data_IF_406220188026
#
_entry.id   IF_406220188026
#
_cell.length_a   1.000
_cell.length_b   1.000
_cell.length_c   1.000
_cell.angle_alpha   90.00
_cell.angle_beta   90.00
_cell.angle_gamma   90.00
#
_symmetry.space_group_name_H-M   'P 1'
#
loop_
_entity.id
_entity.type
_entity.pdbx_description
1 polymer ?
#
# COMPACT_ATOMS: atom_id res chain seq x y z
N UNK A 1 17.79 -13.74 41.16
CA UNK A 1 19.12 -13.16 40.52
C UNK A 1 19.68 -13.45 39.46
N UNK A 2 19.87 -12.44 38.37
CA UNK A 2 20.24 -12.40 37.05
C UNK A 2 21.79 -13.15 37.40
N UNK A 3 22.47 -14.13 36.64
CA UNK A 3 23.56 -14.61 36.56
C UNK A 3 24.11 -13.43 35.76
N UNK A 4 24.97 -12.89 35.72
CA UNK A 4 26.03 -12.03 35.09
C UNK A 4 26.02 -12.70 33.16
N UNK A 5 26.18 -11.90 32.10
CA UNK A 5 25.99 -12.78 30.87
C UNK A 5 27.50 -13.58 30.68
N UNK A 6 29.04 -13.00 31.71
CA UNK A 6 29.70 -13.29 31.27
C UNK A 6 30.49 -14.37 32.14
N UNK A 7 29.35 -14.66 32.93
CA UNK A 7 29.84 -15.93 33.63
C UNK A 7 30.08 -17.66 32.82
N UNK A 8 31.14 -17.98 33.01
CA UNK A 8 31.41 -19.23 32.30
C UNK A 8 30.29 -20.37 32.21
N UNK A 9 30.40 -21.36 30.97
CA UNK A 9 29.43 -22.16 30.91
C UNK A 9 29.52 -23.45 31.86
N UNK A 10 28.81 -23.74 32.76
CA UNK A 10 28.84 -25.09 33.38
C UNK A 10 28.93 -26.10 32.89
N UNK A 11 29.48 -27.66 32.82
CA UNK A 11 28.82 -28.56 32.52
C UNK A 11 27.29 -28.62 33.09
N UNK A 12 26.65 -28.80 34.48
CA UNK A 12 25.51 -29.13 34.23
C UNK A 12 24.62 -27.73 33.20
N UNK A 13 25.26 -26.96 33.20
CA UNK A 13 24.40 -25.59 32.08
C UNK A 13 24.32 -26.16 30.62
N UNK A 14 25.07 -26.76 30.16
CA UNK A 14 25.50 -27.36 29.29
C UNK A 14 24.58 -28.50 28.83
N UNK A 15 24.94 -29.29 29.47
CA UNK A 15 23.59 -31.01 29.76
C UNK A 15 22.73 -29.92 29.43
N UNK A 16 21.90 -29.44 30.87
CA UNK A 16 20.76 -28.92 30.96
C UNK A 16 20.20 -29.06 28.93
N UNK A 17 21.31 -27.56 28.35
CA UNK A 17 20.71 -26.96 27.33
C UNK A 17 20.64 -28.32 25.82
N UNK A 18 21.64 -28.94 26.13
CA UNK A 18 21.85 -30.56 25.40
C UNK A 18 20.33 -31.39 25.24
N UNK A 19 20.03 -31.27 26.60
CA UNK A 19 19.19 -32.02 26.63
C UNK A 19 17.45 -31.79 26.64
N UNK A 20 17.70 -29.99 26.59
CA UNK A 20 16.10 -29.60 26.24
C UNK A 20 16.40 -28.69 25.18
N UNK A 21 16.96 -28.33 24.39
CA UNK A 21 17.06 -27.56 23.37
C UNK A 21 16.05 -28.12 22.39
N UNK A 22 15.71 -28.86 22.00
CA UNK A 22 15.22 -29.75 21.06
C UNK A 22 13.72 -29.08 21.45
N UNK A 23 12.85 -29.32 22.70
CA UNK A 23 11.86 -29.09 23.32
C UNK A 23 11.67 -27.87 24.06
N UNK A 24 12.54 -26.75 24.32
CA UNK A 24 12.34 -25.56 25.57
C UNK A 24 12.54 -24.74 24.56
N UNK A 25 11.68 -23.66 24.55
CA UNK A 25 11.84 -22.36 23.42
C UNK A 25 13.44 -21.62 23.74
N UNK A 26 14.44 -21.04 23.10
CA UNK A 26 15.50 -20.45 23.54
C UNK A 26 15.29 -19.27 24.54
N UNK A 27 13.98 -18.54 24.75
CA UNK A 27 13.55 -17.87 25.56
C UNK A 27 13.66 -18.39 26.68
N UNK A 28 12.86 -19.24 27.12
CA UNK A 28 12.53 -20.29 28.39
C UNK A 28 14.24 -21.36 28.91
N UNK A 29 14.89 -21.47 28.02
CA UNK A 29 15.95 -22.01 28.39
C UNK A 29 16.92 -20.39 28.88
N UNK A 30 16.89 -19.27 28.47
CA UNK A 30 17.58 -18.57 28.59
C UNK A 30 17.28 -18.14 30.24
N UNK A 31 16.06 -18.04 30.11
CA UNK A 31 15.55 -17.80 31.75
C UNK A 31 15.60 -18.68 32.62
N UNK A 32 15.55 -19.91 32.44
CA UNK A 32 16.00 -21.01 33.35
C UNK A 32 17.65 -20.84 33.99
N UNK A 33 18.18 -20.72 32.97
CA UNK A 33 19.77 -20.42 32.57
C UNK A 33 20.79 -19.56 33.12
N UNK A 34 19.78 -18.48 33.52
CA UNK A 34 19.86 -16.81 34.24
C UNK A 34 20.76 -16.37 33.22
N UNK A 35 20.58 -16.64 31.72
CA UNK A 35 21.51 -16.13 30.47
C UNK A 35 20.44 -15.34 29.35
N UNK A 36 21.32 -14.53 28.68
CA UNK A 36 20.43 -14.12 27.50
C UNK A 36 20.23 -15.12 26.45
N UNK A 37 18.96 -14.66 25.68
CA UNK A 37 18.73 -15.26 24.67
C UNK A 37 19.76 -15.70 23.24
N UNK A 38 20.76 -14.44 23.28
CA UNK A 38 21.71 -14.45 22.55
C UNK A 38 23.18 -15.56 22.77
N UNK A 39 23.24 -15.62 23.91
CA UNK A 39 24.38 -16.65 24.78
C UNK A 39 23.58 -17.71 24.08
N UNK A 40 22.51 -18.24 25.07
CA UNK A 40 21.95 -19.55 24.62
C UNK A 40 22.27 -20.08 23.20
N UNK A 41 21.54 -19.41 21.95
CA UNK A 41 21.71 -19.14 20.66
C UNK A 41 23.12 -19.59 20.24
N UNK A 42 24.33 -18.81 20.29
CA UNK A 42 25.77 -18.81 20.47
C UNK A 42 26.09 -20.31 20.75
N UNK A 43 25.62 -20.55 22.43
CA UNK A 43 26.22 -22.05 23.12
C UNK A 43 25.43 -23.38 22.14
N UNK A 44 24.80 -23.09 21.83
CA UNK A 44 23.75 -24.26 20.78
C UNK A 44 24.58 -24.48 19.74
N UNK A 45 24.99 -22.95 19.02
CA UNK A 45 25.86 -23.13 17.59
C UNK A 45 27.31 -23.65 18.15
N UNK A 46 27.99 -23.55 19.25
CA UNK A 46 29.33 -24.10 19.13
C UNK A 46 29.33 -25.58 19.73
N UNK A 47 28.45 -26.02 20.29
CA UNK A 47 27.92 -27.37 20.66
C UNK A 47 27.63 -28.46 19.66
N UNK A 48 27.39 -27.91 18.06
CA UNK A 48 27.05 -28.45 16.83
C UNK A 48 26.19 -28.73 17.25
N UNK A 49 24.68 -28.52 17.71
CA UNK A 49 23.12 -29.19 18.01
C UNK A 49 22.94 -27.82 16.46
N UNK A 50 21.93 -28.81 15.69
CA UNK A 50 21.22 -28.18 14.71
C UNK A 50 20.51 -26.91 15.37
N UNK A 51 20.31 -25.90 14.94
CA UNK A 51 19.89 -24.74 15.15
C UNK A 51 18.62 -24.46 14.07
N UNK A 52 18.17 -25.61 13.25
CA UNK A 52 17.44 -25.40 12.40
C UNK A 52 15.75 -26.03 12.91
N UNK A 53 15.42 -25.71 13.80
CA UNK A 53 14.03 -25.81 14.01
C UNK A 53 13.28 -25.40 13.82
N UNK A 54 11.81 -26.18 13.63
CA UNK A 54 10.24 -25.64 13.87
C UNK A 54 9.95 -25.43 15.09
N UNK A 55 10.55 -24.28 16.15
CA UNK A 55 10.32 -24.27 17.41
C UNK A 55 8.56 -23.93 17.19
N UNK A 56 7.88 -23.38 15.93
CA UNK A 56 6.49 -22.83 16.21
C UNK A 56 5.95 -24.87 16.45
N UNK A 57 6.14 -25.74 16.03
CA UNK A 57 5.68 -27.06 15.49
C UNK A 57 5.34 -26.65 17.08
N UNK A 58 6.36 -26.87 18.17
CA UNK A 58 5.83 -27.15 19.61
C UNK A 58 4.88 -26.72 20.57
N UNK A 59 4.29 -24.94 19.96
CA UNK A 59 3.22 -24.51 20.10
C UNK A 59 1.78 -25.22 19.28
N UNK A 60 1.76 -26.07 18.86
CA UNK A 60 0.81 -26.74 17.89
C UNK A 60 -0.67 -26.37 18.35
N UNK A 61 -0.91 -27.30 19.80
CA UNK A 61 -2.10 -27.33 20.56
C UNK A 61 -2.32 -26.08 20.83
N UNK A 62 -1.37 -24.92 21.60
CA UNK A 62 -1.37 -23.94 21.84
C UNK A 62 -1.88 -22.77 20.81
N UNK A 63 -1.05 -22.77 19.85
CA UNK A 63 -1.86 -22.02 18.45
C UNK A 63 -3.29 -22.43 18.54
N UNK A 64 -3.30 -23.40 18.07
CA UNK A 64 -4.86 -24.37 17.74
C UNK A 64 -5.83 -23.27 18.99
N UNK A 65 -5.54 -23.43 20.35
CA UNK A 65 -6.00 -22.88 21.35
C UNK A 65 -6.55 -20.95 21.18
N UNK A 66 -5.43 -20.67 21.17
CA UNK A 66 -4.94 -19.14 21.01
C UNK A 66 -6.01 -18.69 19.58
N UNK A 67 -5.66 -19.29 18.58
CA UNK A 67 -6.27 -19.13 17.41
C UNK A 67 -7.76 -19.30 17.03
N UNK A 68 -8.41 -19.97 17.88
CA UNK A 68 -9.96 -19.63 18.69
C UNK A 68 -10.06 -18.76 19.17
N UNK A 69 -9.51 -18.11 19.98
CA UNK A 69 -9.45 -16.87 20.82
C UNK A 69 -8.94 -15.57 20.89
N UNK A 70 -8.51 -15.70 19.48
CA UNK A 70 -7.45 -14.36 18.58
C UNK A 70 -8.31 -13.90 17.11
N UNK A 71 -8.24 -13.30 17.01
CA UNK A 71 -8.03 -12.60 14.84
C UNK A 71 -7.24 -12.19 14.42
N UNK A 72 -5.88 -11.82 15.38
CA UNK A 72 -5.00 -11.21 14.89
C UNK A 72 -3.81 -12.59 15.16
N UNK A 73 -3.04 -12.86 13.69
CA UNK A 73 -1.87 -13.24 13.65
C UNK A 73 -0.35 -12.52 14.84
N UNK A 74 -1.02 -11.14 14.96
CA UNK A 74 0.18 -10.70 15.94
C UNK A 74 -0.08 -10.57 17.59
N UNK A 75 -1.46 -11.20 17.69
CA UNK A 75 -1.74 -11.45 19.35
C UNK A 75 -1.53 -12.65 19.70
N UNK A 76 -1.22 -13.54 18.66
CA UNK A 76 -0.88 -15.06 18.77
C UNK A 76 0.37 -14.77 18.83
N UNK A 77 1.24 -14.25 17.99
CA UNK A 77 2.73 -13.81 17.82
C UNK A 77 3.21 -13.45 19.06
N UNK A 78 2.48 -12.37 19.98
CA UNK A 78 2.67 -12.06 20.98
C UNK A 78 2.64 -12.62 22.59
N UNK A 79 1.49 -13.52 22.37
CA UNK A 79 1.30 -14.42 23.07
C UNK A 79 2.11 -15.62 23.72
N UNK A 80 2.73 -16.04 22.37
CA UNK A 80 3.57 -16.97 22.33
C UNK A 80 5.35 -16.63 22.01
N UNK A 81 5.27 -15.52 22.01
CA UNK A 81 7.01 -14.76 22.05
C UNK A 81 7.97 -15.15 20.97
N UNK A 82 7.16 -15.07 19.85
CA UNK A 82 7.81 -15.73 18.74
C UNK A 82 6.99 -14.64 17.19
N UNK A 83 8.04 -14.90 16.21
CA UNK A 83 7.85 -13.89 14.76
C UNK A 83 6.59 -13.51 14.13
N UNK A 84 5.72 -13.24 14.00
CA UNK A 84 4.63 -13.28 13.42
C UNK A 84 4.39 -13.80 11.76
N UNK A 85 5.52 -13.58 10.87
CA UNK A 85 5.79 -14.01 9.50
C UNK A 85 6.16 -15.79 9.99
N UNK A 86 6.63 -16.83 10.47
CA UNK A 86 6.80 -18.00 10.67
C UNK A 86 5.53 -18.42 11.29
N UNK A 87 4.94 -17.83 12.56
CA UNK A 87 3.62 -18.09 12.38
C UNK A 87 2.40 -18.13 11.76
N UNK A 88 2.18 -17.36 10.91
CA UNK A 88 1.68 -17.32 9.97
C UNK A 88 1.47 -18.56 8.74
N UNK A 89 3.33 -18.84 8.41
CA UNK A 89 3.21 -19.98 7.36
C UNK A 89 2.90 -21.39 8.10
N UNK A 90 3.37 -21.36 9.52
CA UNK A 90 2.94 -22.69 10.47
C UNK A 90 1.48 -22.96 10.53
N UNK A 91 0.34 -21.84 10.66
CA UNK A 91 -0.68 -22.17 10.94
C UNK A 91 -1.44 -21.96 9.20
N UNK A 92 -0.43 -21.72 7.98
CA UNK A 92 -1.52 -21.88 7.06
C UNK A 92 -0.99 -23.15 6.32
N UNK A 93 0.11 -23.86 7.01
CA UNK A 93 0.81 -25.26 6.54
C UNK A 93 -0.16 -25.96 7.23
N UNK A 94 -0.82 -25.83 8.18
CA UNK A 94 -1.40 -27.20 9.15
C UNK A 94 -2.57 -26.54 9.26
N UNK A 95 -3.05 -25.89 8.23
CA UNK A 95 -4.81 -24.98 7.94
C UNK A 95 -5.51 -25.13 9.42
N UNK A 96 -4.99 -24.18 10.09
CA UNK A 96 -4.49 -23.83 11.67
C UNK A 96 -5.73 -22.20 10.83
N UNK A 97 -6.96 -21.73 11.00
CA UNK A 97 -7.59 -20.45 10.38
C UNK A 97 -7.37 -19.75 12.14
N UNK A 98 -7.41 -18.64 11.66
CA UNK A 98 -7.83 -17.72 13.04
C UNK A 98 -9.19 -17.96 12.79
N UNK A 99 -9.83 -17.60 14.48
CA UNK A 99 -11.20 -17.28 14.87
C UNK A 99 -11.39 -16.03 13.78
N UNK A 100 -11.54 -15.96 12.87
CA UNK A 100 -12.52 -14.96 12.36
C UNK A 100 -13.97 -15.21 12.97
N UNK A 101 -13.57 -13.82 14.02
CA UNK A 101 -15.07 -13.27 14.65
C UNK A 101 -15.97 -13.43 13.48
N UNK A 102 -16.80 -14.15 13.02
CA UNK A 102 -17.44 -13.74 11.83
C UNK A 102 -17.86 -12.72 11.46
N UNK A 103 -17.15 -11.78 10.88
CA UNK A 103 -17.79 -11.01 9.31
C UNK A 103 -18.42 -11.99 9.10
N UNK A 104 -19.43 -12.60 9.38
CA UNK A 104 -20.60 -13.23 8.87
C UNK A 104 -20.44 -13.20 7.35
N UNK A 105 -20.06 -14.06 6.32
CA UNK A 105 -19.61 -14.52 5.02
C UNK A 105 -21.02 -13.16 4.29
N UNK A 106 -22.21 -13.21 5.42
CA UNK A 106 -23.51 -12.91 5.08
C UNK A 106 -23.37 -11.16 5.29
N UNK A 107 -22.98 -10.73 5.93
CA UNK A 107 -22.82 -9.07 5.97
C UNK A 107 -21.68 -8.75 4.96
N UNK A 108 -20.41 -9.22 4.50
CA UNK A 108 -19.87 -8.87 3.55
C UNK A 108 -20.77 -9.12 1.74
N UNK A 109 -21.45 -10.58 1.78
CA UNK A 109 -22.07 -10.52 0.63
C UNK A 109 -23.27 -10.04 0.58
N UNK A 110 -23.85 -9.71 1.52
CA UNK A 110 -24.91 -8.48 1.87
C UNK A 110 -25.08 -7.40 0.40
N UNK A 111 -23.41 -6.69 0.55
CA UNK A 111 -23.74 -5.61 -0.09
C UNK A 111 -22.86 -6.11 -1.81
N UNK A 112 -22.50 -7.52 -1.85
CA UNK A 112 -22.14 -7.58 -3.01
C UNK A 112 -23.51 -8.44 -3.86
N UNK A 113 -24.03 -9.33 -3.44
CA UNK A 113 -24.86 -10.75 -3.67
C UNK A 113 -26.40 -10.33 -3.62
N UNK A 114 -26.66 -9.57 -3.04
CA UNK A 114 -28.18 -9.38 -2.79
C UNK A 114 -28.43 -8.79 -4.06
N UNK A 115 -28.91 -9.22 -5.27
CA UNK A 115 -29.50 -8.94 -6.24
C UNK A 115 -30.58 -7.52 -6.23
N UNK A 116 -31.66 -7.69 -5.22
CA UNK A 116 -32.40 -7.19 -4.81
C UNK A 116 -32.29 -6.13 -3.82
N UNK A 117 -33.02 -4.69 -3.87
CA UNK A 117 -32.62 -3.63 -3.37
C UNK A 117 -33.70 -4.51 -1.92
N UNK A 118 -32.61 -3.79 -0.93
CA UNK A 118 -33.84 -4.09 0.47
C UNK A 118 -34.52 -3.05 0.49
N UNK A 119 -35.95 -3.78 0.80
CA UNK A 119 -36.78 -3.25 0.94
C UNK A 119 -37.20 -2.33 2.58
N UNK A 120 -36.84 -1.44 3.00
CA UNK A 120 -37.21 -0.83 4.36
C UNK A 120 -38.83 -0.87 4.96
N UNK A 121 -39.39 -1.46 5.89
CA UNK A 121 -40.35 -1.40 6.47
C UNK A 121 -40.72 -0.82 7.59
N UNK A 122 -41.24 0.40 7.47
CA UNK A 122 -41.48 1.33 8.38
C UNK A 122 -40.34 2.22 8.55
N UNK A 123 -40.68 3.24 9.70
CA UNK A 123 -39.60 4.09 10.35
C UNK A 123 -38.62 3.27 11.03
N UNK A 124 -38.71 2.33 11.80
CA UNK A 124 -37.92 1.49 12.83
C UNK A 124 -37.14 0.88 11.64
N UNK A 125 -35.94 1.48 11.33
CA UNK A 125 -35.06 1.12 10.52
C UNK A 125 -33.24 1.13 11.79
N UNK A 126 -33.13 0.21 11.59
CA UNK A 126 -31.03 0.16 12.06
C UNK A 126 -30.13 0.85 10.93
N UNK A 127 -29.57 1.34 11.58
CA UNK A 127 -28.20 1.74 10.91
C UNK A 127 -27.46 1.13 10.11
N UNK A 128 -27.32 -0.62 10.14
CA UNK A 128 -27.04 -1.23 8.76
C UNK A 128 -27.76 -1.34 7.62
N UNK A 129 -28.73 -1.77 8.36
CA UNK A 129 -29.96 -1.61 6.80
C UNK A 129 -30.26 -0.84 6.15
N UNK A 130 -30.25 0.60 6.75
CA UNK A 130 -30.51 1.59 6.47
C UNK A 130 -28.94 2.10 5.32
N UNK A 131 -27.93 1.41 5.70
CA UNK A 131 -26.60 1.54 4.93
C UNK A 131 -26.65 0.83 3.63
N UNK A 132 -27.15 -0.74 3.70
CA UNK A 132 -27.50 -1.42 2.56
C UNK A 132 -28.20 -0.93 1.58
N UNK A 133 -29.82 -0.36 1.93
CA UNK A 133 -30.42 0.62 1.15
C UNK A 133 -30.21 1.60 0.71
N UNK A 134 -28.96 2.21 1.21
CA UNK A 134 -29.07 3.55 0.83
C UNK A 134 -27.57 3.00 -0.22
N UNK A 135 -27.06 2.43 -0.28
CA UNK A 135 -25.76 1.79 -1.18
C UNK A 135 -26.31 1.25 -2.20
N UNK A 136 -27.28 0.42 -1.90
CA UNK A 136 -28.08 -0.42 -3.26
C UNK A 136 -28.78 0.62 -4.26
N UNK A 137 -29.74 1.47 -3.49
CA UNK A 137 -30.25 2.65 -4.24
C UNK A 137 -29.37 3.84 -5.00
N UNK A 138 -28.95 4.02 -4.03
CA UNK A 138 -28.18 5.64 -4.19
C UNK A 138 -26.98 5.49 -4.70
N UNK A 139 -25.91 4.25 -4.42
CA UNK A 139 -24.52 4.10 -4.63
C UNK A 139 -23.74 3.90 -5.81
N UNK A 140 -24.86 2.51 -6.13
CA UNK A 140 -24.12 1.21 -6.56
C UNK A 140 -23.41 1.44 -7.75
N UNK A 141 -24.39 1.39 -8.85
CA UNK A 141 -24.38 2.05 -10.14
C UNK A 141 -23.60 3.31 -10.52
N UNK A 142 -23.42 4.58 -9.57
CA UNK A 142 -22.37 5.51 -9.65
C UNK A 142 -21.21 5.34 -9.13
N UNK A 143 -20.56 4.23 -9.06
CA UNK A 143 -18.98 4.28 -8.56
C UNK A 143 -18.29 2.88 -9.18
N UNK A 144 -16.94 3.73 -9.03
CA UNK A 144 -16.24 2.61 -9.51
C UNK A 144 -15.83 1.41 -8.71
N UNK A 145 -15.53 0.37 -9.12
CA UNK A 145 -15.05 -0.92 -8.04
C UNK A 145 -13.98 -0.59 -6.70
N UNK A 146 -13.18 0.34 -6.93
CA UNK A 146 -12.02 0.73 -6.15
C UNK A 146 -12.98 1.25 -5.08
N UNK A 147 -14.32 2.24 -5.79
CA UNK A 147 -15.20 3.09 -4.30
C UNK A 147 -16.18 1.99 -3.56
N UNK A 148 -16.59 0.73 -4.57
CA UNK A 148 -17.43 -0.16 -4.39
C UNK A 148 -16.67 -0.90 -2.74
N UNK A 149 -15.47 -1.16 -2.43
CA UNK A 149 -14.92 -1.84 -1.90
C UNK A 149 -14.15 -0.53 -0.61
N UNK A 150 -14.65 0.36 -0.99
CA UNK A 150 -14.11 1.37 0.13
C UNK A 150 -15.37 1.41 0.98
N UNK A 151 -16.79 1.28 0.66
CA UNK A 151 -18.23 1.52 0.92
C UNK A 151 -18.06 -0.20 1.25
N UNK A 152 -17.57 -0.96 1.25
CA UNK A 152 -17.76 -2.25 1.67
C UNK A 152 -16.75 -2.27 3.10
N UNK A 153 -15.94 -2.05 3.13
CA UNK A 153 -14.82 -1.61 3.99
C UNK A 153 -15.48 -0.69 5.64
N UNK A 154 -15.80 0.38 5.06
CA UNK A 154 -16.85 1.15 5.92
C UNK A 154 -18.22 0.60 6.68
N UNK A 155 -18.65 -0.58 5.94
CA UNK A 155 -19.93 -1.03 5.63
C UNK A 155 -19.42 -2.07 7.37
N UNK A 156 -17.96 -3.03 7.02
CA UNK A 156 -17.53 -3.93 7.92
C UNK A 156 -17.19 -3.15 9.04
N UNK A 157 -16.92 -2.07 9.14
CA UNK A 157 -16.12 -1.58 10.42
C UNK A 157 -17.61 -0.61 11.07
N UNK A 158 -18.77 -0.49 10.42
CA UNK A 158 -20.11 0.04 10.81
C UNK A 158 -20.30 -0.99 11.65
N UNK A 159 -20.38 -2.26 11.10
CA UNK A 159 -21.14 -3.78 11.63
C UNK A 159 -20.15 -4.06 12.76
N UNK A 160 -18.83 -3.63 12.96
CA UNK A 160 -18.14 -4.12 14.07
C UNK A 160 -18.10 -3.57 15.04
N UNK A 161 -19.31 -2.56 15.24
CA UNK A 161 -19.37 -1.44 16.71
C UNK A 161 -20.93 -1.83 16.93
N UNK A 162 -21.78 -1.40 17.96
CA UNK A 162 -23.02 -1.48 18.60
C UNK A 162 -23.97 -0.55 17.63
N UNK A 163 -23.22 0.33 17.22
CA UNK A 163 -23.96 1.31 16.64
C UNK A 163 -24.77 1.02 15.04
N UNK A 164 -24.48 -0.14 14.77
CA UNK A 164 -24.96 -0.60 13.67
C UNK A 164 -26.45 -1.18 13.81
N UNK A 165 -26.72 -1.74 15.12
CA UNK A 165 -27.78 -2.20 15.11
C UNK A 165 -28.90 -1.29 15.89
N UNK A 166 -28.15 0.13 16.46
CA UNK A 166 -29.20 1.53 16.37
C UNK A 166 -30.21 1.74 15.57
N UNK A 167 -31.15 2.10 15.63
CA UNK A 167 -32.28 2.83 15.34
C UNK A 167 -32.12 3.93 14.69
N UNK A 168 -31.51 4.33 13.02
CA UNK A 168 -30.78 5.13 12.39
C UNK A 168 -31.67 6.71 12.69
N UNK A 169 -32.94 6.84 13.51
CA UNK A 169 -33.38 7.59 13.91
C UNK A 169 -33.05 8.19 15.54
N UNK A 170 -32.64 7.47 15.94
CA UNK A 170 -31.86 7.78 17.29
C UNK A 170 -30.75 7.94 17.34
N UNK A 171 -30.06 7.93 16.53
CA UNK A 171 -28.07 7.98 16.61
C UNK A 171 -28.26 9.10 16.83
N UNK A 172 -27.73 9.64 18.09
CA UNK A 172 -27.11 11.41 18.16
C UNK A 172 -25.70 11.52 17.40
N UNK A 173 -24.96 12.79 18.23
CA UNK A 173 -24.39 13.26 17.80
C UNK A 173 -23.31 12.95 18.95
N UNK A 174 -23.48 12.31 20.05
CA UNK A 174 -22.51 11.41 21.34
C UNK A 174 -22.20 10.29 20.66
N UNK A 175 -23.68 9.86 20.16
CA UNK A 175 -22.71 8.08 19.34
C UNK A 175 -22.15 8.64 18.44
N UNK A 176 -22.64 9.07 17.58
CA UNK A 176 -21.69 9.57 16.04
C UNK A 176 -20.01 9.79 16.50
N UNK A 177 -19.80 10.49 17.42
CA UNK A 177 -18.76 11.25 18.22
C UNK A 177 -17.69 9.65 18.82
N UNK A 178 -18.42 9.18 19.30
CA UNK A 178 -17.97 7.84 19.80
C UNK A 178 -17.23 6.91 19.17
N UNK A 179 -18.18 7.04 18.23
CA UNK A 179 -17.81 6.06 16.96
C UNK A 179 -16.79 6.46 16.13
N UNK A 180 -16.31 7.32 15.82
CA UNK A 180 -15.41 8.01 15.16
C UNK A 180 -14.03 8.05 16.50
N UNK A 181 -14.45 8.57 17.22
CA UNK A 181 -13.25 8.60 18.12
C UNK A 181 -12.28 6.72 18.28
N UNK A 182 -13.60 6.03 18.41
CA UNK A 182 -12.92 5.19 18.44
C UNK A 182 -11.88 4.22 16.81
N UNK A 183 -12.73 4.95 15.70
CA UNK A 183 -12.23 5.16 14.61
C UNK A 183 -10.80 5.73 14.44
N UNK A 184 -10.69 6.60 14.54
CA UNK A 184 -9.38 7.83 14.87
C UNK A 184 -8.58 7.27 15.27
N UNK A 185 -8.42 6.65 16.41
CA UNK A 185 -7.59 5.93 17.83
C UNK A 185 -5.97 5.38 16.51
N UNK A 186 -6.72 4.50 15.83
CA UNK A 186 -5.88 3.52 15.01
C UNK A 186 -5.48 3.81 13.60
N UNK A 187 -6.23 4.75 13.16
CA UNK A 187 -6.00 5.20 11.92
C UNK A 187 -5.56 6.49 11.61
N UNK A 188 -5.19 7.05 10.10
CA UNK A 188 -4.23 8.24 9.81
C UNK A 188 -5.57 9.12 9.55
N UNK A 189 -5.23 10.34 9.37
CA UNK A 189 -5.92 11.66 9.77
C UNK A 189 -7.13 11.20 8.13
N UNK A 190 -6.81 11.02 6.77
CA UNK A 190 -6.40 10.86 5.93
C UNK A 190 -7.76 9.40 5.72
N UNK A 191 -7.43 8.38 6.31
CA UNK A 191 -8.30 7.37 6.51
C UNK A 191 -9.88 7.76 7.42
N UNK A 192 -9.44 8.36 8.32
CA UNK A 192 -10.95 8.73 9.54
C UNK A 192 -11.36 9.80 8.61
N UNK A 193 -10.98 10.67 7.72
CA UNK A 193 -11.66 11.55 7.07
C UNK A 193 -12.63 10.86 5.84
N UNK A 194 -11.78 10.05 5.19
CA UNK A 194 -12.44 9.38 4.20
C UNK A 194 -13.95 8.37 4.95
N UNK A 195 -13.62 7.68 6.09
CA UNK A 195 -15.20 6.90 6.78
C UNK A 195 -15.75 7.97 6.95
N UNK A 196 -15.51 9.03 7.21
CA UNK A 196 -16.46 10.13 8.06
C UNK A 196 -17.26 10.50 6.92
N UNK A 197 -16.65 11.05 5.69
CA UNK A 197 -17.53 11.44 4.59
C UNK A 197 -18.07 10.48 3.83
N UNK A 198 -18.41 9.00 4.30
CA UNK A 198 -19.25 8.21 3.76
C UNK A 198 -20.33 7.92 4.76
N UNK A 199 -20.18 7.97 5.88
CA UNK A 199 -21.35 8.01 6.91
C UNK A 199 -21.97 9.23 6.78
N UNK A 200 -21.06 10.72 7.14
CA UNK A 200 -22.16 11.94 6.85
C UNK A 200 -22.82 12.32 5.23
N UNK A 201 -22.58 11.28 4.41
CA UNK A 201 -23.00 11.26 3.29
C UNK A 201 -24.52 10.34 3.22
N UNK A 202 -24.11 9.01 3.83
CA UNK A 202 -25.42 8.49 4.19
C UNK A 202 -26.75 8.79 5.40
N UNK A 203 -25.76 9.75 6.14
CA UNK A 203 -27.05 10.22 7.23
C UNK A 203 -27.38 11.62 6.49
N UNK A 204 -26.87 11.98 5.16
CA UNK A 204 -27.66 13.24 4.86
C UNK A 204 -28.81 12.52 3.97
N UNK A 205 -28.30 11.83 3.37
CA UNK A 205 -29.69 10.79 2.74
C UNK A 205 -30.69 10.57 3.42
N UNK A 206 -30.00 9.44 4.64
CA UNK A 206 -30.95 9.57 6.16
C UNK A 206 -32.00 10.60 6.23
N UNK A 207 -31.97 11.85 6.59
CA UNK A 207 -32.63 12.89 6.56
C UNK A 207 -33.02 13.22 5.63
N UNK A 208 -32.99 13.37 4.08
CA UNK A 208 -33.63 13.61 2.92
C UNK A 208 -34.48 12.48 2.56
N UNK A 209 -34.71 11.07 2.92
CA UNK A 209 -35.37 10.02 3.16
C UNK A 209 -36.34 9.80 4.06
N UNK A 210 -36.54 10.82 5.15
CA UNK A 210 -37.13 11.07 6.85
C UNK A 210 -36.90 9.70 7.78
N UNK A 211 -36.03 8.98 7.47
CA UNK A 211 -35.62 8.53 8.58
C UNK A 211 -34.67 8.63 10.13
N UNK A 212 -34.22 9.57 9.47
CA UNK A 212 -33.01 10.78 10.64
C UNK A 212 -33.56 12.14 10.54
N UNK A 213 -33.81 12.64 11.77
CA UNK A 213 -34.04 13.92 12.23
C UNK A 213 -32.80 14.95 11.84
N UNK A 214 -31.85 14.75 11.75
CA UNK A 214 -30.71 15.56 11.69
C UNK A 214 -29.10 14.46 11.43
N UNK A 215 -28.05 14.76 10.59
CA UNK A 215 -27.01 14.43 10.56
C UNK A 215 -26.37 14.41 11.76
N UNK A 216 -26.25 12.97 12.83
CA UNK A 216 -24.99 13.64 13.48
C UNK A 216 -23.81 13.33 13.20
N UNK A 217 -23.16 13.31 12.24
CA UNK A 217 -21.62 13.22 11.58
C UNK A 217 -21.46 14.50 10.75
N UNK A 218 -22.33 15.27 10.94
CA UNK A 218 -21.95 17.06 11.41
C UNK A 218 -21.22 17.36 12.33
N UNK A 219 -20.10 18.19 11.73
CA UNK A 219 -19.25 18.86 13.26
C UNK A 219 -18.78 18.06 14.01
N UNK A 220 -18.12 16.80 13.38
CA UNK A 220 -17.47 15.39 14.61
C UNK A 220 -15.88 16.09 14.64
N UNK A 221 -16.01 16.23 15.45
CA UNK A 221 -14.05 16.17 15.69
C UNK A 221 -13.79 14.91 16.55
N UNK A 222 -13.27 13.91 16.01
CA UNK A 222 -12.47 12.90 16.12
C UNK A 222 -11.17 12.73 16.76
N UNK A 223 -10.92 11.75 17.65
CA UNK A 223 -9.06 11.62 18.17
C UNK A 223 -8.51 11.23 16.87
N UNK A 224 -7.37 11.83 17.02
CA UNK A 224 -6.63 11.07 15.80
C UNK A 224 -5.56 9.86 16.08
N UNK A 225 -4.93 9.43 15.67
CA UNK A 225 -3.54 8.85 15.58
C UNK A 225 -2.86 9.96 15.91
N UNK A 226 -2.47 10.95 14.70
CA UNK A 226 -1.06 11.53 14.91
C UNK A 226 -1.36 12.47 16.22
N UNK A 227 -2.48 12.55 16.82
CA UNK A 227 -2.52 13.58 18.31
C UNK A 227 -2.07 12.55 19.18
N UNK A 228 -1.69 11.30 19.38
CA UNK A 228 -0.58 10.55 19.81
C UNK A 228 0.90 10.54 19.74
N UNK A 229 1.15 10.93 18.45
CA UNK A 229 2.55 10.89 18.66
C UNK A 229 3.24 11.76 19.17
N UNK A 230 4.76 11.76 19.11
CA UNK A 230 5.64 12.41 20.07
C UNK A 230 6.12 13.16 19.05
N UNK A 231 6.08 14.47 19.51
CA UNK A 231 7.19 15.61 18.54
C UNK A 231 8.24 15.10 17.58
N UNK A 232 9.11 13.90 18.15
CA UNK A 232 10.08 13.48 17.62
C UNK A 232 9.30 12.79 16.22
N UNK A 233 8.69 11.70 16.59
CA UNK A 233 7.61 11.02 15.58
C UNK A 233 6.72 11.92 14.55
N UNK A 234 6.44 13.04 14.86
CA UNK A 234 5.81 13.75 13.56
C UNK A 234 6.47 14.53 12.99
N UNK A 235 8.08 14.83 13.77
CA UNK A 235 9.10 15.13 12.79
C UNK A 235 9.73 14.56 11.80
N UNK A 236 9.67 13.54 12.07
CA UNK A 236 10.54 12.32 11.31
C UNK A 236 9.21 11.97 10.06
N UNK A 237 8.14 12.06 10.27
CA UNK A 237 7.31 12.06 9.14
C UNK A 237 7.12 13.15 8.33
N UNK A 238 6.97 14.44 9.07
CA UNK A 238 7.36 15.97 7.63
C UNK A 238 8.27 15.76 7.04
N UNK A 239 10.09 14.94 7.93
CA UNK A 239 10.92 14.71 7.08
C UNK A 239 10.89 13.80 5.99
N UNK A 240 9.57 12.95 6.00
CA UNK A 240 9.60 11.39 5.16
C UNK A 240 10.01 12.32 3.83
N UNK A 241 11.09 10.91 2.65
CA UNK A 241 11.55 12.03 1.84
C UNK A 241 10.42 11.65 0.47
N UNK A 242 10.20 13.01 -0.10
CA UNK A 242 8.76 12.91 -1.03
C UNK A 242 9.11 12.61 -2.71
N UNK A 243 10.47 13.37 -3.08
CA UNK A 243 11.10 13.24 -4.20
C UNK A 243 12.26 12.76 -4.38
N UNK A 244 12.83 12.84 -5.51
CA UNK A 244 14.33 12.71 -5.86
C UNK A 244 15.14 14.02 -6.01
N UNK A 245 15.90 14.32 -5.69
CA UNK A 245 16.59 15.41 -5.49
C UNK A 245 17.28 15.67 -6.74
N UNK A 246 17.96 17.05 -7.61
CA UNK A 246 18.34 16.97 -8.97
C UNK A 246 19.29 16.11 -9.71
N UNK A 247 20.62 15.60 -8.44
CA UNK A 247 21.60 14.70 -7.95
C UNK A 247 21.17 13.34 -8.36
N UNK A 248 20.22 12.69 -7.28
CA UNK A 248 19.46 11.40 -7.37
C UNK A 248 19.11 11.39 -8.80
N UNK A 249 17.90 12.09 -9.10
CA UNK A 249 17.47 11.72 -10.19
C UNK A 249 18.44 11.46 -11.48
N UNK A 250 19.43 12.65 -12.01
CA UNK A 250 20.73 12.59 -12.89
C UNK A 250 20.98 11.39 -12.61
N UNK A 251 21.94 10.72 -11.28
CA UNK A 251 22.30 9.96 -11.05
C UNK A 251 21.28 8.04 -11.53
N UNK A 252 20.02 8.61 -10.96
CA UNK A 252 18.96 7.37 -11.07
C UNK A 252 18.35 6.85 -12.50
N UNK A 253 18.29 8.16 -13.32
CA UNK A 253 18.39 7.90 -14.44
C UNK A 253 19.60 7.19 -15.49
N UNK A 254 20.65 7.74 -15.24
CA UNK A 254 21.84 7.45 -15.46
C UNK A 254 21.88 5.57 -15.23
N UNK A 255 21.79 5.52 -14.03
CA UNK A 255 21.77 4.09 -14.07
C UNK A 255 20.59 3.45 -15.02
N UNK A 256 19.60 3.77 -14.46
CA UNK A 256 18.62 3.17 -15.67
C UNK A 256 18.35 2.98 -17.42
N UNK A 257 18.90 4.41 -17.83
CA UNK A 257 19.17 3.97 -19.12
C UNK A 257 20.37 3.35 -19.61
N UNK A 258 21.55 3.38 -19.09
CA UNK A 258 22.69 2.80 -19.22
C UNK A 258 22.57 1.01 -18.85
N UNK A 259 21.69 0.48 -18.16
CA UNK A 259 21.27 -0.45 -17.57
C UNK A 259 20.26 -1.39 -18.29
N UNK A 260 19.38 -0.67 -19.13
CA UNK A 260 19.02 -1.44 -20.05
C UNK A 260 18.95 -1.01 -21.32
N UNK A 261 20.13 -0.21 -21.53
CA UNK A 261 20.68 -0.87 -23.28
C UNK A 261 21.06 -1.87 -23.38
N UNK A 262 22.24 -2.32 -22.24
CA UNK A 262 22.61 -3.98 -21.90
C UNK A 262 21.53 -4.92 -22.11
N UNK A 263 20.26 -4.62 -20.58
CA UNK A 263 19.47 -5.99 -20.04
C UNK A 263 18.77 -6.30 -21.50
N UNK A 264 18.58 -5.80 -22.82
CA UNK A 264 17.79 -6.17 -23.76
C UNK A 264 18.65 -7.11 -24.55
N UNK A 265 19.75 -7.32 -24.58
CA UNK A 265 20.46 -8.37 -25.20
C UNK A 265 20.28 -9.32 -24.29
N UNK A 266 20.00 -9.59 -23.04
CA UNK A 266 19.55 -10.64 -22.15
C UNK A 266 18.18 -11.14 -22.08
N UNK A 267 18.32 -12.85 -21.66
CA UNK A 267 16.90 -13.14 -21.21
C UNK A 267 16.09 -12.81 -20.63
N UNK A 268 15.00 -13.01 -20.27
CA UNK A 268 14.15 -12.43 -19.15
C UNK A 268 14.76 -13.03 -17.78
N UNK A 269 14.97 -12.14 -17.27
CA UNK A 269 15.34 -12.33 -15.82
C UNK A 269 13.71 -12.11 -14.75
N UNK A 270 14.17 -13.34 -14.11
CA UNK A 270 13.03 -13.41 -13.32
C UNK A 270 13.10 -13.23 -11.39
N UNK A 271 12.82 -12.07 -11.49
CA UNK A 271 13.56 -11.95 -9.94
C UNK A 271 12.48 -12.34 -8.95
N UNK A 272 12.89 -13.36 -8.01
CA UNK A 272 12.46 -13.73 -6.66
C UNK A 272 11.87 -12.58 -5.70
N UNK A 273 10.66 -11.58 -5.45
CA UNK A 273 10.35 -11.09 -4.74
C UNK A 273 10.55 -11.77 -3.41
N UNK A 274 11.20 -11.43 -2.86
CA UNK A 274 12.09 -11.84 -1.20
C UNK A 274 10.99 -12.86 -0.34
N UNK A 275 9.48 -12.65 -0.77
CA UNK A 275 8.29 -13.35 -0.35
C UNK A 275 7.93 -14.25 -1.28
N UNK A 276 8.06 -15.34 -1.57
CA UNK A 276 7.26 -16.46 -2.87
C UNK A 276 6.04 -16.39 -2.12
N UNK A 277 5.14 -14.96 -2.89
CA UNK A 277 3.53 -15.86 -3.43
C UNK A 277 3.49 -16.95 -3.27
N UNK A 278 2.69 -18.28 -3.17
CA UNK A 278 2.58 -19.38 -3.32
C UNK A 278 1.50 -19.74 -4.88
N UNK A 279 1.71 -18.13 -5.81
CA UNK A 279 1.36 -17.81 -7.18
C UNK A 279 1.92 -18.04 -8.48
N UNK A 280 3.53 -17.98 -8.20
CA UNK A 280 4.57 -18.17 -8.88
C UNK A 280 4.78 -16.63 -9.66
N UNK A 281 4.24 -15.83 -9.03
CA UNK A 281 4.49 -14.47 -10.20
C UNK A 281 5.97 -13.95 -9.88
N UNK A 282 7.01 -14.04 -10.49
CA UNK A 282 8.47 -13.57 -10.41
C UNK A 282 8.28 -12.17 -10.99
N UNK A 283 8.65 -11.14 -10.86
CA UNK A 283 8.88 -10.23 -11.48
C UNK A 283 10.11 -9.85 -12.19
N UNK A 284 9.76 -10.18 -13.99
CA UNK A 284 10.82 -10.15 -14.78
C UNK A 284 11.24 -8.42 -14.48
N UNK A 285 12.50 -8.49 -14.12
CA UNK A 285 13.70 -7.21 -13.95
C UNK A 285 13.52 -6.00 -15.17
N UNK A 286 13.51 -6.73 -16.68
CA UNK A 286 13.73 -5.82 -17.82
C UNK A 286 12.40 -5.05 -17.79
N UNK A 287 11.06 -5.64 -17.51
CA UNK A 287 9.90 -5.36 -17.45
C UNK A 287 9.60 -4.29 -16.58
N UNK A 288 10.22 -4.60 -15.31
CA UNK A 288 10.05 -3.59 -13.74
C UNK A 288 11.15 -2.15 -14.56
N UNK A 289 12.17 -2.19 -14.81
CA UNK A 289 12.78 -1.23 -15.09
C UNK A 289 12.67 -0.40 -15.87
N UNK A 290 11.99 -1.13 -17.03
CA UNK A 290 11.44 0.08 -18.08
C UNK A 290 10.46 0.70 -17.90
N UNK A 291 8.98 0.05 -16.94
CA UNK A 291 8.18 1.18 -16.20
C UNK A 291 9.03 1.80 -15.45
N UNK A 292 9.95 1.66 -14.04
CA UNK A 292 10.12 2.44 -14.02
C UNK A 292 10.79 3.62 -14.27
N UNK A 293 11.70 3.61 -15.37
CA UNK A 293 12.26 4.13 -16.54
C UNK A 293 11.04 5.43 -17.19
N UNK A 294 9.80 4.69 -17.47
CA UNK A 294 8.91 5.24 -18.11
C UNK A 294 8.23 6.46 -17.18
N UNK A 295 7.79 5.66 -15.90
CA UNK A 295 7.25 6.55 -14.90
C UNK A 295 8.27 7.90 -14.08
N UNK A 296 9.55 7.32 -14.25
CA UNK A 296 11.00 8.92 -14.11
C UNK A 296 10.87 9.70 -15.16
N UNK A 297 10.70 9.39 -16.48
CA UNK A 297 10.59 10.31 -17.73
C UNK A 297 9.44 10.70 -18.03
N UNK A 298 8.50 10.54 -17.81
CA UNK A 298 6.88 10.99 -17.71
C UNK A 298 6.00 11.42 -16.66
N UNK A 299 6.06 10.94 -15.55
CA UNK A 299 5.46 11.27 -14.27
C UNK A 299 4.08 10.91 -14.30
N UNK A 300 3.74 10.04 -15.31
CA UNK A 300 2.65 9.07 -14.89
C UNK A 300 2.15 8.11 -13.99
N UNK A 301 1.18 7.84 -13.93
CA UNK A 301 0.37 6.88 -12.60
C UNK A 301 0.86 5.41 -12.76
N UNK A 302 0.91 4.97 -12.39
CA UNK A 302 1.64 3.36 -12.22
C UNK A 302 0.65 2.20 -13.50
N UNK A 303 -0.59 3.18 -12.74
CA UNK A 303 -1.71 2.24 -13.67
C UNK A 303 -1.99 2.84 -15.31
N UNK A 304 -1.55 4.05 -15.12
CA UNK A 304 -1.16 4.79 -16.90
C UNK A 304 0.26 4.16 -17.20
N UNK A 305 1.23 3.79 -16.83
CA UNK A 305 2.39 3.28 -17.07
C UNK A 305 1.44 1.87 -17.50
N UNK A 306 1.07 0.76 -16.79
CA UNK A 306 0.90 -0.48 -17.05
C UNK A 306 -0.29 -0.21 -18.22
N UNK A 307 -0.70 1.17 -18.47
CA UNK A 307 -1.73 0.86 -19.63
C UNK A 307 -1.64 0.86 -20.70
N UNK A 308 -0.07 1.17 -20.93
CA UNK A 308 0.78 1.37 -22.47
C UNK A 308 0.55 0.29 -23.41
N UNK A 309 0.40 0.58 -24.21
CA UNK A 309 0.30 -0.20 -25.57
C UNK A 309 1.49 -0.06 -26.93
N UNK A 310 1.31 0.14 -27.92
CA UNK A 310 2.89 -0.19 -28.88
C UNK A 310 2.59 1.06 -29.46
N UNK A 311 1.06 1.15 -29.68
CA UNK A 311 0.65 2.55 -30.58
C UNK A 311 0.23 3.52 -29.81
N UNK A 312 0.66 3.41 -28.77
CA UNK A 312 0.97 4.69 -27.51
C UNK A 312 2.05 5.59 -27.43
N UNK A 313 3.35 4.47 -27.99
CA UNK A 313 4.37 4.99 -28.60
C UNK A 313 4.71 5.70 -30.17
N UNK A 314 4.61 7.14 -29.97
CA UNK A 314 4.79 8.20 -31.33
C UNK A 314 5.78 8.32 -31.22
N UNK A 315 6.35 7.28 -32.52
CA UNK A 315 7.88 7.72 -32.63
C UNK A 315 7.98 9.37 -33.84
N UNK A 316 6.95 9.73 -34.47
CA UNK A 316 7.36 10.71 -34.94
C UNK A 316 7.07 12.01 -34.31
N UNK A 317 6.64 12.16 -33.17
CA UNK A 317 6.59 13.25 -32.37
C UNK A 317 7.32 12.74 -31.04
N UNK A 318 7.81 12.04 -31.07
CA UNK A 318 8.44 11.71 -29.45
C UNK A 318 7.48 11.71 -28.36
N UNK A 319 6.47 11.68 -28.45
CA UNK A 319 5.34 11.56 -27.58
C UNK A 319 4.85 10.04 -26.88
N UNK A 320 4.46 10.21 -25.69
CA UNK A 320 3.88 8.91 -25.08
C UNK A 320 2.13 9.00 -24.73
N UNK A 321 1.42 8.43 -25.39
CA UNK A 321 0.04 8.76 -25.64
C UNK A 321 -0.32 8.16 -24.26
N UNK A 322 -1.22 8.77 -23.41
CA UNK A 322 -1.55 8.42 -22.37
C UNK A 322 -3.26 8.70 -22.10
N UNK A 323 -4.21 7.14 -22.40
CA UNK A 323 -5.73 7.41 -23.07
C UNK A 323 -6.39 6.54 -22.23
N UNK A 324 -5.92 5.59 -21.21
CA UNK A 324 -6.33 4.48 -20.99
C UNK A 324 -5.34 4.16 -19.38
N UNK A 325 -5.81 3.07 -18.67
CA UNK A 325 -5.06 2.62 -17.56
C UNK A 325 -5.47 1.41 -17.33
N UNK A 326 -4.56 0.44 -16.67
CA UNK A 326 -4.56 -1.28 -16.36
C UNK A 326 -5.07 -0.93 -14.67
N UNK A 327 -6.04 -1.82 -14.40
CA UNK A 327 -6.52 -1.88 -13.10
C UNK A 327 -5.48 -3.47 -12.63
N UNK A 328 -4.63 -2.93 -12.40
CA UNK A 328 -3.64 -3.86 -11.48
C UNK A 328 -4.33 -4.82 -10.59
N UNK A 329 -5.16 -3.83 -9.68
CA UNK A 329 -6.25 -4.53 -8.12
C UNK A 329 -6.86 -5.62 -8.20
N UNK A 330 -7.63 -5.22 -9.36
CA UNK A 330 -9.18 -6.09 -9.27
C UNK A 330 -9.08 -6.74 -10.55
N UNK A 331 -9.02 -5.98 -11.72
CA UNK A 331 -9.92 -6.82 -12.98
C UNK A 331 -8.78 -7.94 -13.82
N UNK A 332 -7.40 -7.11 -13.88
CA UNK A 332 -6.11 -7.31 -14.38
C UNK A 332 -6.85 -6.85 -16.20
N UNK A 333 -7.40 -5.76 -16.28
CA UNK A 333 -7.78 -5.51 -17.62
C UNK A 333 -7.67 -3.83 -17.56
N UNK A 334 -7.57 -3.14 -19.06
CA UNK A 334 -8.07 -2.21 -19.38
C UNK A 334 -9.29 -1.33 -18.28
N UNK A 335 -8.90 0.05 -18.54
CA UNK A 335 -9.88 0.64 -17.96
C UNK A 335 -9.99 2.09 -18.94
N UNK A 336 -10.72 3.16 -18.41
CA UNK A 336 -10.69 4.56 -18.69
C UNK A 336 -9.96 5.11 -17.88
N UNK A 337 -9.31 6.15 -17.80
CA UNK A 337 -8.86 6.98 -17.06
C UNK A 337 -9.50 7.75 -16.34
N UNK A 338 -9.21 8.51 -14.85
CA UNK A 338 -9.95 8.44 -14.05
C UNK A 338 -11.11 10.06 -14.23
N UNK A 339 -10.47 11.18 -15.45
CA UNK A 339 -10.77 12.20 -15.76
C UNK A 339 -10.39 12.64 -17.11
N UNK A 340 -11.24 13.25 -17.86
CA UNK A 340 -10.54 13.62 -19.47
C UNK A 340 -9.19 14.43 -19.37
N UNK A 341 -8.92 15.30 -18.36
CA UNK A 341 -7.80 15.59 -17.80
C UNK A 341 -6.29 14.46 -18.16
N UNK A 342 -6.85 13.75 -17.40
CA UNK A 342 -5.99 12.48 -17.56
C UNK A 342 -5.33 11.94 -19.29
N UNK A 343 -6.57 11.82 -19.88
CA UNK A 343 -5.73 12.08 -21.44
C UNK A 343 -4.74 13.12 -21.74
N UNK A 344 -4.28 12.26 -22.71
CA UNK A 344 -2.77 13.23 -23.08
C UNK A 344 -1.47 12.70 -23.64
N UNK A 345 -0.91 13.34 -24.16
CA UNK A 345 0.14 12.76 -25.42
C UNK A 345 1.29 13.75 -24.41
N UNK A 346 2.56 13.10 -23.98
CA UNK A 346 3.82 13.84 -23.52
C UNK A 346 4.81 13.74 -24.08
N UNK A 347 5.55 14.90 -24.13
CA UNK A 347 6.49 14.82 -24.69
C UNK A 347 7.76 14.22 -23.83
N UNK A 348 8.32 13.71 -24.85
CA UNK A 348 9.78 12.85 -23.95
C UNK A 348 10.88 12.92 -24.97
N UNK A 349 12.00 12.61 -24.38
CA UNK A 349 13.35 12.83 -25.18
C UNK A 349 13.32 11.35 -26.34
N UNK A 350 13.85 11.57 -27.24
CA UNK A 350 14.21 10.45 -28.35
C UNK A 350 15.11 8.86 -27.64
N UNK A 351 15.80 9.38 -26.86
CA UNK A 351 16.64 7.95 -25.76
C UNK A 351 15.33 7.36 -25.36
N UNK A 352 13.96 7.77 -24.87
CA UNK A 352 12.96 7.35 -24.08
C UNK A 352 12.36 6.40 -25.67
N UNK A 353 12.29 7.00 -25.90
CA UNK A 353 11.24 6.29 -27.78
C UNK A 353 12.32 5.29 -28.23
N UNK A 354 13.66 5.57 -28.20
CA UNK A 354 14.52 4.18 -28.90
C UNK A 354 14.98 3.30 -28.14
N UNK A 355 14.99 3.42 -26.41
CA UNK A 355 14.54 2.34 -25.20
C UNK A 355 13.17 1.16 -25.09
N UNK A 356 12.39 2.44 -25.63
CA UNK A 356 10.90 1.53 -26.18
C UNK A 356 11.33 0.37 -26.84
N UNK A 357 11.17 0.95 -28.27
CA UNK A 357 11.33 0.29 -29.11
C UNK A 357 12.37 -1.28 -29.27
N UNK A 358 13.34 -1.05 -28.71
CA UNK A 358 14.66 -1.79 -27.91
C UNK A 358 13.68 -2.85 -27.26
N UNK A 359 13.24 -2.35 -25.84
CA UNK A 359 11.79 -3.04 -25.25
C UNK A 359 11.29 -4.03 -26.08
N UNK A 360 10.38 -3.74 -27.25
CA UNK A 360 9.25 -4.23 -27.36
C UNK A 360 9.77 -5.51 -28.26
N UNK A 361 11.10 -4.45 -29.00
CA UNK A 361 11.94 -6.07 -30.16
C UNK A 361 12.53 -7.25 -29.02
N UNK A 362 12.58 -6.61 -27.61
CA UNK A 362 13.30 -7.76 -26.77
C UNK A 362 11.77 -8.49 -26.65
N UNK A 363 10.82 -7.77 -26.24
CA UNK A 363 9.78 -8.74 -26.26
C UNK A 363 9.50 -9.82 -27.36
N UNK A 364 9.83 -9.29 -28.00
CA UNK A 364 9.72 -10.10 -29.54
C UNK A 364 10.55 -11.22 -29.60
N UNK A 365 11.50 -11.03 -29.53
CA UNK A 365 12.81 -11.52 -29.45
C UNK A 365 12.59 -13.06 -28.47
N UNK A 366 12.14 -12.98 -27.19
CA UNK A 366 11.92 -13.70 -26.08
C UNK A 366 10.31 -14.34 -26.20
N UNK A 367 9.50 -13.65 -27.25
CA UNK A 367 8.02 -14.56 -27.65
C UNK A 367 7.56 -14.23 -26.13
N UNK A 368 7.44 -12.74 -25.41
CA UNK A 368 6.87 -12.56 -24.07
C UNK A 368 5.89 -12.55 -24.84
N UNK A 369 4.46 -13.01 -24.69
CA UNK A 369 3.54 -12.71 -24.35
C UNK A 369 2.86 -11.71 -23.19
N UNK A 370 1.77 -10.62 -24.19
CA UNK A 370 1.64 -9.62 -23.30
C UNK A 370 0.19 -9.76 -23.08
N UNK A 371 -0.78 -9.45 -21.81
CA UNK A 371 -2.32 -9.60 -21.48
C UNK A 371 -2.69 -8.33 -21.96
N UNK A 372 -3.64 -8.48 -23.16
CA UNK A 372 -4.71 -7.72 -23.74
C UNK A 372 -3.43 -6.87 -24.66
N UNK A 373 -2.57 -6.98 -25.22
CA UNK A 373 -1.50 -5.71 -25.96
C UNK A 373 -0.81 -4.96 -24.96
N UNK A 374 -0.66 -5.04 -23.63
CA UNK A 374 -0.28 -4.13 -22.75
C UNK A 374 1.17 -4.56 -22.82
N UNK A 375 2.30 -3.22 -22.76
CA UNK A 375 3.51 -3.12 -22.39
C UNK A 375 4.18 -4.01 -21.20
N UNK A 376 3.90 -4.05 -20.21
CA UNK A 376 3.94 -4.19 -18.79
C UNK A 376 3.67 -5.41 -18.45
N UNK A 377 2.60 -6.09 -19.16
CA UNK A 377 1.34 -7.05 -18.37
C UNK A 377 1.98 -8.00 -18.90
N UNK A 378 2.91 -9.33 -18.80
CA UNK A 378 3.19 -10.19 -19.11
C UNK A 378 1.85 -11.11 -18.84
N UNK A 379 1.15 -12.20 -20.04
CA UNK A 379 0.46 -13.30 -19.88
C UNK A 379 1.03 -14.12 -18.76
N UNK A 380 -0.07 -14.41 -17.78
CA UNK A 380 -0.16 -15.47 -16.82
C UNK A 380 0.50 -14.80 -15.12
N UNK A 381 1.38 -13.73 -15.67
CA UNK A 381 2.11 -12.73 -13.91
C UNK A 381 0.96 -11.52 -13.80
N UNK A 382 0.50 -11.27 -12.50
CA UNK A 382 -0.35 -10.92 -11.89
C UNK A 382 0.84 -9.67 -11.50
N UNK A 383 0.68 -8.43 -11.91
CA UNK A 383 1.23 -6.89 -11.81
C UNK A 383 0.46 -6.42 -10.43
N UNK A 384 1.72 -6.20 -9.63
CA UNK A 384 1.25 -5.95 -8.05
C UNK A 384 2.25 -4.47 -7.86
N UNK A 385 1.81 -3.85 -7.58
CA UNK A 385 2.71 -2.25 -7.52
C UNK A 385 3.53 -2.46 -6.27
N UNK A 386 3.18 -3.10 -5.40
CA UNK A 386 4.04 -3.73 -4.06
C UNK A 386 5.60 -4.08 -4.78
N UNK A 387 5.46 -5.13 -5.71
CA UNK A 387 6.55 -5.99 -6.45
C UNK A 387 7.62 -4.81 -7.19
N UNK A 388 7.22 -3.81 -7.67
CA UNK A 388 7.52 -2.47 -8.02
C UNK A 388 8.42 -1.48 -7.39
N UNK A 389 7.81 -1.31 -6.31
CA UNK A 389 8.25 -0.74 -5.34
C UNK A 389 9.61 -1.15 -4.50
N UNK A 390 9.00 -2.87 -4.40
CA UNK A 390 10.58 -3.39 -3.99
C UNK A 390 11.28 -3.30 -4.62
N UNK A 391 11.22 -3.26 -5.99
CA UNK A 391 12.31 -3.22 -7.10
C UNK A 391 13.29 -1.95 -6.60
N UNK A 392 11.75 -1.05 -7.24
CA UNK A 392 12.80 0.72 -6.87
C UNK A 392 13.37 0.32 -5.69
N UNK A 393 13.19 0.44 -4.73
CA UNK A 393 14.08 0.76 -3.16
C UNK A 393 15.06 -0.31 -3.34
N UNK A 394 15.47 -1.15 -4.07
CA UNK A 394 16.58 -2.08 -3.97
C UNK A 394 17.73 -1.36 -4.98
N UNK A 395 17.17 -1.23 -6.06
CA UNK A 395 17.58 0.11 -6.62
C UNK A 395 18.36 1.46 -6.39
N UNK A 396 17.11 2.09 -6.00
CA UNK A 396 17.65 3.38 -4.79
C UNK A 396 18.56 3.13 -4.15
N UNK A 397 18.66 2.17 -3.05
CA UNK A 397 19.60 1.77 -2.16
C UNK A 397 20.76 1.25 -3.02
N UNK A 398 21.14 0.08 -3.96
CA UNK A 398 22.12 0.29 -4.86
C UNK A 398 23.49 1.43 -4.96
N UNK A 399 22.19 2.79 -5.10
CA UNK A 399 22.75 3.94 -5.86
C UNK A 399 23.04 4.82 -4.34
N UNK A 400 22.93 4.40 -2.91
CA UNK A 400 22.83 5.50 -1.80
C UNK A 400 21.86 5.99 -2.16
N UNK A 401 20.59 5.94 -2.62
CA UNK A 401 19.48 7.21 -2.86
C UNK A 401 18.18 6.43 -2.00
N UNK A 402 18.16 6.94 -0.88
CA UNK A 402 16.91 6.96 0.13
C UNK A 402 15.01 6.34 -0.63
N UNK A 403 15.10 5.35 -0.39
CA UNK A 403 13.52 4.53 -1.34
C UNK A 403 12.50 5.23 -1.32
N UNK A 404 12.21 5.64 -2.24
CA UNK A 404 11.04 6.17 -2.77
C UNK A 404 10.33 5.15 -3.73
N UNK A 405 8.64 5.50 -3.53
CA UNK A 405 7.87 4.81 -3.97
C UNK A 405 7.42 4.94 -5.80
N UNK A 406 6.92 4.09 -6.58
CA UNK A 406 6.65 4.14 -8.33
C UNK A 406 5.80 5.84 -8.06
N UNK A 407 4.44 6.38 -6.84
CA UNK A 407 4.14 7.02 -7.29
C UNK A 407 5.06 8.70 -7.10
N UNK A 408 5.47 8.30 -5.97
CA UNK A 408 7.14 9.50 -5.46
C UNK A 408 7.55 9.90 -7.19
N UNK A 409 7.90 8.96 -7.89
CA UNK A 409 8.29 9.70 -9.10
C UNK A 409 7.90 10.58 -9.98
N UNK A 410 6.67 10.53 -9.81
CA UNK A 410 5.70 11.47 -10.24
C UNK A 410 5.59 12.66 -9.85
N UNK A 411 6.07 12.66 -7.87
CA UNK A 411 6.31 13.80 -7.46
C UNK A 411 7.63 14.43 -7.47
N UNK A 412 8.82 13.28 -8.20
CA UNK A 412 10.10 13.87 -8.79
C UNK A 412 9.98 14.68 -9.93
N UNK A 413 9.36 14.26 -11.20
CA UNK A 413 8.69 15.51 -12.06
C UNK A 413 7.83 16.68 -12.11
N UNK A 414 7.06 16.35 -11.12
CA UNK A 414 7.06 17.89 -10.73
C UNK A 414 7.81 18.70 -9.83
N UNK A 415 8.44 18.16 -8.81
CA UNK A 415 9.43 18.76 -8.22
C UNK A 415 10.73 19.75 -9.66
N UNK A 416 11.08 18.65 -10.14
CA UNK A 416 12.24 18.67 -11.04
C UNK A 416 11.82 20.22 -12.60
N UNK A 417 10.32 19.97 -12.66
CA UNK A 417 9.79 20.79 -13.80
C UNK A 417 9.49 22.49 -13.20
N UNK A 418 9.26 22.35 -11.71
CA UNK A 418 8.92 23.51 -11.25
C UNK A 418 10.44 24.35 -10.66
N UNK A 419 11.47 23.49 -10.52
CA UNK A 419 12.94 24.10 -10.42
C UNK A 419 13.57 24.20 -11.82
N UNK A 420 13.11 24.26 -12.74
CA UNK A 420 13.34 24.43 -14.05
C UNK A 420 12.13 26.17 -14.72
N UNK A 421 11.36 26.62 -13.53
CA UNK A 421 10.78 27.56 -13.88
C UNK A 421 9.63 27.17 -14.67
N UNK A 422 9.28 25.62 -14.96
CA UNK A 422 8.00 25.68 -16.09
C UNK A 422 6.98 25.62 -15.47
N UNK A 423 6.17 26.63 -16.60
CA UNK A 423 4.76 27.17 -16.18
C UNK A 423 3.26 26.10 -15.31
N UNK A 424 3.46 26.50 -13.89
CA UNK A 424 2.33 25.26 -13.50
C UNK A 424 1.46 24.54 -14.69
N UNK A 425 0.60 25.14 -15.56
CA UNK A 425 -0.41 24.80 -16.59
C UNK A 425 0.27 23.94 -17.36
N UNK A 426 1.66 24.26 -17.81
CA UNK A 426 1.85 22.81 -18.67
C UNK A 426 2.70 21.84 -17.97
N UNK A 427 2.85 21.80 -16.59
CA UNK A 427 3.43 20.81 -15.43
C UNK A 427 1.78 20.56 -15.37
N UNK A 428 0.27 20.58 -15.16
CA UNK A 428 -0.31 20.11 -14.33
C UNK A 428 -1.14 19.22 -15.71
N UNK A 429 -0.94 20.26 -17.03
CA UNK A 429 -1.21 19.33 -18.61
C UNK A 429 -0.68 18.27 -18.53
N UNK A 430 1.08 18.23 -18.14
CA UNK A 430 1.78 16.94 -18.81
C UNK A 430 1.61 16.22 -17.09
N UNK A 431 0.79 16.38 -16.36
CA UNK A 431 0.90 14.93 -15.31
C UNK A 431 -0.25 14.59 -15.42
N UNK A 432 -1.91 15.46 -15.86
CA UNK A 432 -3.24 15.21 -16.41
C UNK A 432 -3.82 15.51 -15.07
N UNK A 433 -3.65 16.46 -14.54
CA UNK A 433 -4.35 17.36 -13.77
C UNK A 433 -5.32 18.48 -13.98
N UNK A 434 -6.74 18.25 -13.44
CA UNK A 434 -7.69 18.73 -13.55
C UNK A 434 -6.83 20.40 -13.66
N UNK A 435 -6.25 20.90 -12.91
CA UNK A 435 -6.05 22.16 -12.29
C UNK A 435 -4.51 22.39 -11.58
N UNK A 436 -4.38 23.51 -11.51
CA UNK A 436 -2.95 23.55 -10.60
C UNK A 436 -3.36 23.55 -9.31
N UNK A 437 -4.01 23.80 -8.60
CA UNK A 437 -4.46 23.56 -7.40
C UNK A 437 -3.55 22.31 -6.35
N UNK A 438 -3.91 21.63 -6.82
CA UNK A 438 -3.12 20.56 -6.50
C UNK A 438 -1.24 20.37 -6.48
N UNK A 439 -1.16 21.58 -7.47
CA UNK A 439 0.45 21.12 -7.35
C UNK A 439 1.02 22.47 -6.67
N UNK A 440 0.44 23.55 -6.88
CA UNK A 440 0.67 24.44 -5.42
C UNK A 440 -0.12 24.31 -3.83
N UNK A 441 -0.66 22.79 -3.83
CA UNK A 441 -1.05 22.47 -2.45
C UNK A 441 0.12 21.57 -1.88
N UNK A 442 0.95 20.84 -3.06
CA UNK A 442 2.14 19.76 -2.43
C UNK A 442 3.45 20.66 -2.52
N UNK A 443 3.48 21.41 -3.52
CA UNK A 443 4.88 21.88 -4.03
C UNK A 443 5.03 23.48 -2.88
N UNK A 444 3.82 24.01 -2.80
CA UNK A 444 3.73 25.46 -2.38
C UNK A 444 5.04 25.95 -1.98
N UNK A 445 5.90 25.15 -0.94
CA UNK A 445 7.39 25.51 -0.74
C UNK A 445 8.34 25.64 -1.59
N UNK A 446 7.96 25.16 -2.27
CA UNK A 446 9.26 25.21 -3.40
C UNK A 446 8.92 26.17 -4.92
N UNK A 447 7.61 26.57 -4.79
CA UNK A 447 6.84 27.80 -5.61
C UNK A 447 7.65 28.89 -4.83
N UNK A 448 7.43 29.10 -3.83
CA UNK A 448 8.22 30.11 -2.93
C UNK A 448 9.29 30.61 -2.98
N UNK A 449 10.41 29.83 -2.98
CA UNK A 449 11.35 29.79 -3.87
C UNK A 449 11.64 30.84 -4.83
N UNK A 450 11.19 29.89 -5.96
CA UNK A 450 10.82 30.56 -7.07
C UNK A 450 10.29 31.80 -7.21
N UNK A 451 9.22 32.29 -6.31
CA UNK A 451 8.79 33.67 -6.48
C UNK A 451 9.97 34.41 -5.69
N UNK A 452 10.88 34.07 -4.84
CA UNK A 452 11.56 34.94 -4.22
C UNK A 452 13.01 35.09 -4.96
N UNK A 453 13.19 34.56 -5.98
CA UNK A 453 13.78 34.48 -6.83
C UNK A 453 13.58 35.47 -7.84
N UNK A 454 12.33 35.19 -8.33
CA UNK A 454 11.78 35.98 -9.34
C UNK A 454 11.46 37.55 -8.50
N UNK A 455 11.11 37.74 -7.68
CA UNK A 455 11.14 39.16 -6.87
C UNK A 455 12.61 39.99 -7.05
N UNK A 456 13.79 39.06 -6.93
CA UNK A 456 15.01 39.62 -6.70
C UNK A 456 15.18 40.28 -7.69
N UNK A 457 14.99 39.16 -9.05
CA UNK A 457 15.35 39.42 -10.03
C UNK A 457 14.60 41.05 -10.87
N UNK A 458 13.07 41.09 -10.38
CA UNK A 458 12.32 42.21 -10.30
C UNK A 458 13.39 43.30 -10.15
N UNK A 459 13.42 42.83 -8.61
CA UNK A 459 14.04 44.39 -7.89
C UNK A 459 15.79 44.85 -9.13
N UNK A 460 15.99 43.80 -9.43
CA UNK A 460 17.67 43.99 -10.05
C UNK A 460 17.41 44.38 -11.48
N UNK A 461 15.96 44.26 -11.80
CA UNK A 461 15.79 45.28 -13.18
C UNK A 461 15.00 46.47 -12.83
N UNK A 462 14.87 46.44 -12.01
CA UNK A 462 14.14 48.24 -11.17
C UNK A 462 15.14 49.49 -11.13
#
# INVERSE_FOLDING_TARGET
MRKNSKSAWTQDDEKYLIDNYKQTPYAELAEKLGRSKQAVTARISLLGLDTKRNLIGMYHDRIIKLARDSDSYADIARALVVDISPLSQYMRKHNIGLQQKPVSVGKLAILNGIEDPIKLNGKNVTFKNYFIYWYQTYRREHVSQVTKNKYRLVFGRVCSQPIADELIGNIDRGTAQEHMNWFGKDHSKNTVYDHWQFLRSCFSDAVSDGYAKMNPFENIRPILKEQQHTVAQLKEKRDEKRWLEVEEYSKFKYWLTFGLQGAYNEPPIIGTSGKRNETGAGLVHQVAHTAIFIGLKTGARFGEILGLTREDVLADTNEINIDKTWDYKYKQTFQKTKNIASIRKVPVDRETIDILFRYMRWLDQFELETDQGSLFNLKDLKTYSSSYNTRLAIILKELDIEPITMHKLRHTQASLLIAKDVPLELIAKRLGHTDTLMIRRVYGHLLKETEDKGNRMIVGFL
#
